data_IF_831730618566
#
_entry.id   IF_831730618566
#
_cell.length_a   1.000
_cell.length_b   1.000
_cell.length_c   1.000
_cell.angle_alpha   90.00
_cell.angle_beta   90.00
_cell.angle_gamma   90.00
#
_symmetry.space_group_name_H-M   'P 1'
#
loop_
_entity.id
_entity.type
_entity.pdbx_description
1 polymer ?
#
# COMPACT_ATOMS: atom_id res chain seq x y z
N UNK A 1 17.54 6.37 -3.29
CA UNK A 1 17.52 5.42 -2.17
C UNK A 1 16.40 5.02 -1.10
N UNK A 2 15.46 4.46 -0.83
CA UNK A 2 14.36 4.65 0.53
C UNK A 2 14.92 4.16 1.39
N UNK A 3 14.06 4.74 2.69
CA UNK A 3 14.58 4.03 3.78
C UNK A 3 13.37 2.85 4.38
N UNK A 4 13.88 1.94 5.09
CA UNK A 4 13.11 0.75 4.87
C UNK A 4 13.27 0.54 6.71
N UNK A 5 12.27 0.96 7.84
CA UNK A 5 12.29 0.89 8.92
C UNK A 5 11.35 -0.07 9.52
N UNK A 6 12.12 -0.99 9.66
CA UNK A 6 11.45 -2.30 10.20
C UNK A 6 11.65 -2.02 11.71
N UNK A 7 10.22 -2.25 12.16
CA UNK A 7 9.83 -2.59 13.86
C UNK A 7 9.33 -3.44 14.16
N UNK A 8 9.66 -4.44 14.62
CA UNK A 8 8.70 -6.13 15.20
C UNK A 8 8.87 -6.18 16.62
N UNK A 9 7.80 -6.84 17.08
CA UNK A 9 7.76 -7.38 18.17
C UNK A 9 7.82 -9.04 18.22
N UNK A 10 8.80 -9.32 19.18
CA UNK A 10 9.27 -10.75 19.51
C UNK A 10 7.90 -11.03 20.51
N UNK A 11 7.73 -10.67 21.24
CA UNK A 11 6.08 -11.00 21.94
C UNK A 11 4.63 -11.75 21.06
N UNK A 12 4.91 -11.48 19.82
CA UNK A 12 3.65 -11.96 19.13
C UNK A 12 3.70 -13.14 18.79
N UNK A 13 5.11 -13.14 18.39
CA UNK A 13 4.87 -14.63 17.29
C UNK A 13 4.81 -14.21 15.68
N UNK A 14 4.85 -12.62 15.62
CA UNK A 14 4.84 -12.49 14.44
C UNK A 14 5.74 -13.14 13.47
N UNK A 15 5.10 -13.38 12.75
CA UNK A 15 6.39 -14.45 11.48
C UNK A 15 5.40 -14.03 10.06
N UNK A 16 6.04 -13.64 9.02
CA UNK A 16 5.58 -13.84 7.77
C UNK A 16 5.71 -12.50 7.28
N UNK A 17 5.41 -11.06 8.25
CA UNK A 17 5.41 -9.57 6.88
C UNK A 17 6.09 -9.69 6.11
N UNK A 18 5.75 -9.50 4.35
CA UNK A 18 6.47 -9.34 3.74
C UNK A 18 6.25 -8.14 2.74
N UNK A 19 7.34 -6.79 3.46
CA UNK A 19 6.93 -5.44 2.68
C UNK A 19 7.35 -6.08 1.39
N UNK A 20 7.13 -5.83 0.38
CA UNK A 20 7.52 -4.82 -0.96
C UNK A 20 7.34 -3.91 -1.32
N UNK A 21 8.52 -3.17 -1.14
CA UNK A 21 9.09 -2.11 -1.40
C UNK A 21 9.84 -1.68 -2.82
N UNK A 22 8.95 -1.39 -3.87
CA UNK A 22 9.36 -1.46 -5.14
C UNK A 22 8.57 -2.88 -6.48
N UNK A 23 9.02 -2.14 -7.25
CA UNK A 23 8.85 -3.27 -8.78
C UNK A 23 8.69 -4.99 -8.26
N UNK A 24 7.45 -5.71 -8.53
CA UNK A 24 7.80 -6.91 -8.83
C UNK A 24 8.22 -8.16 -9.86
N UNK A 25 8.72 -8.49 -9.43
CA UNK A 25 10.40 -9.37 -10.64
C UNK A 25 8.84 -9.47 -11.88
N UNK A 26 10.10 -9.57 -12.87
CA UNK A 26 9.61 -10.15 -14.46
C UNK A 26 9.40 -9.04 -15.57
N UNK A 27 10.19 -8.02 -15.42
CA UNK A 27 10.25 -7.26 -16.35
C UNK A 27 10.51 -7.44 -17.56
N UNK A 28 9.89 -7.84 -19.18
CA UNK A 28 10.81 -8.08 -20.31
C UNK A 28 11.72 -7.14 -20.63
N UNK A 29 13.03 -7.16 -21.74
CA UNK A 29 14.00 -6.30 -21.96
C UNK A 29 13.53 -5.32 -22.26
N UNK A 30 13.48 -3.30 -22.09
CA UNK A 30 13.22 -2.59 -22.35
C UNK A 30 11.72 -2.10 -21.72
N UNK A 31 11.71 -2.55 -20.95
CA UNK A 31 10.42 -1.88 -19.79
C UNK A 31 10.95 -1.56 -18.80
N UNK A 32 10.60 0.08 -18.37
CA UNK A 32 10.79 0.58 -17.45
C UNK A 32 9.31 1.05 -16.47
N UNK A 33 10.04 1.00 -15.37
CA UNK A 33 8.83 0.93 -14.57
C UNK A 33 8.94 1.58 -13.11
N UNK A 34 9.60 2.73 -13.20
CA UNK A 34 10.28 4.16 -12.77
C UNK A 34 9.34 4.75 -12.24
N UNK A 35 9.61 5.12 -10.59
CA UNK A 35 8.76 6.13 -9.91
C UNK A 35 9.68 6.37 -9.02
N UNK A 36 9.70 8.18 -8.46
CA UNK A 36 10.82 8.73 -7.78
C UNK A 36 9.76 9.54 -6.59
N UNK A 37 10.44 9.43 -5.72
CA UNK A 37 9.63 10.31 -4.05
C UNK A 37 8.78 9.55 -3.68
N UNK A 38 8.49 8.52 -3.95
CA UNK A 38 7.47 7.50 -3.51
C UNK A 38 7.48 7.00 -2.02
N UNK A 39 6.29 7.20 -0.89
CA UNK A 39 6.69 6.66 0.27
C UNK A 39 5.68 6.18 1.17
N UNK A 40 6.23 4.99 2.23
CA UNK A 40 5.05 4.66 3.05
C UNK A 40 5.07 4.90 4.69
N UNK A 41 4.15 5.30 5.01
CA UNK A 41 4.72 6.21 6.47
C UNK A 41 3.32 5.09 7.46
N UNK A 42 3.90 4.21 8.14
CA UNK A 42 3.03 3.51 9.39
C UNK A 42 3.41 4.40 10.70
N UNK A 43 2.10 4.18 11.42
CA UNK A 43 2.51 4.53 12.38
C UNK A 43 2.11 3.58 13.64
N UNK A 44 2.61 4.13 15.07
CA UNK A 44 2.78 3.68 16.38
C UNK A 44 1.69 2.57 16.35
N UNK A 45 2.41 1.50 17.11
CA UNK A 45 1.60 0.33 17.61
C UNK A 45 0.37 -0.43 16.63
N UNK A 46 0.76 -0.06 14.93
CA UNK A 46 0.22 -0.92 14.03
C UNK A 46 0.70 -2.28 14.15
N UNK A 47 0.12 -3.79 13.78
CA UNK A 47 -0.03 -4.65 13.51
C UNK A 47 -0.45 -5.27 11.64
N UNK A 48 0.57 -5.97 10.76
CA UNK A 48 0.55 -6.25 9.77
C UNK A 48 0.57 -7.19 9.57
N UNK A 49 -0.26 -8.74 9.51
CA UNK A 49 -0.06 -9.94 9.63
C UNK A 49 0.11 -10.28 8.54
N UNK A 50 0.30 -10.11 6.98
CA UNK A 50 0.22 -10.35 5.57
C UNK A 50 -0.71 -9.25 4.52
N UNK A 51 0.43 -8.59 4.33
CA UNK A 51 0.15 -7.44 3.20
C UNK A 51 1.01 -7.24 2.00
N UNK A 52 0.19 -7.05 0.70
CA UNK A 52 1.31 -6.26 -0.27
C UNK A 52 0.97 -4.82 -0.27
N UNK A 53 2.06 -4.58 -0.56
CA UNK A 53 1.89 -2.42 -0.54
C UNK A 53 2.83 -2.26 -2.02
N UNK A 54 2.67 -1.52 -2.89
CA UNK A 54 2.65 -1.14 -4.19
C UNK A 54 2.45 0.17 -4.62
N UNK A 55 3.51 1.05 -4.80
CA UNK A 55 3.34 2.49 -5.38
C UNK A 55 4.41 2.56 -6.32
N UNK A 56 3.77 3.17 -7.44
CA UNK A 56 4.38 3.35 -8.85
C UNK A 56 3.68 4.74 -9.57
N UNK A 57 3.95 5.60 -8.96
CA UNK A 57 4.01 6.70 -9.39
C UNK A 57 4.47 7.76 -8.09
N UNK A 58 4.98 9.52 -9.43
CA UNK A 58 6.18 10.23 -8.49
C UNK A 58 5.32 10.51 -7.63
N UNK A 59 5.74 10.65 -6.57
CA UNK A 59 5.04 11.73 -4.87
C UNK A 59 4.46 10.83 -4.28
N UNK A 60 4.07 9.70 -4.71
CA UNK A 60 2.61 9.09 -4.70
C UNK A 60 3.31 7.95 -2.76
N UNK A 61 2.45 8.59 -1.78
CA UNK A 61 2.61 8.25 -0.83
C UNK A 61 1.19 6.79 -0.42
N UNK A 62 1.70 6.26 0.64
CA UNK A 62 0.96 5.65 1.85
C UNK A 62 0.62 5.78 3.58
N UNK A 63 -0.40 6.30 4.03
CA UNK A 63 -0.31 6.46 5.25
C UNK A 63 -1.21 5.25 5.60
N UNK A 64 -0.32 4.39 7.16
CA UNK A 64 -1.21 3.53 8.00
C UNK A 64 -1.32 4.75 9.60
N UNK A 65 -2.54 4.61 10.02
CA UNK A 65 -2.48 5.59 11.10
C UNK A 65 -2.35 4.58 12.39
N UNK A 66 -1.79 5.30 13.67
CA UNK A 66 -1.49 4.72 14.72
C UNK A 66 -3.00 3.83 15.31
N UNK A 67 -2.35 2.03 16.03
CA UNK A 67 -3.24 1.30 16.85
C UNK A 67 -3.87 0.78 15.47
N UNK A 68 -3.45 0.65 13.87
CA UNK A 68 -4.19 -0.12 13.14
C UNK A 68 -4.15 -1.39 12.97
N UNK A 69 -5.11 -2.41 12.77
CA UNK A 69 -4.48 -3.46 12.61
C UNK A 69 -4.70 -4.19 10.74
N UNK A 70 -4.22 -4.85 10.19
CA UNK A 70 -3.91 -5.29 8.92
C UNK A 70 -3.95 -6.86 8.91
N UNK A 71 -5.04 -7.50 8.72
CA UNK A 71 -4.59 -8.99 8.47
C UNK A 71 -4.16 -9.31 7.16
N UNK A 72 -4.74 -10.66 7.02
CA UNK A 72 -3.87 -11.51 5.64
C UNK A 72 -4.30 -11.46 4.78
N UNK A 73 -3.62 -11.43 3.15
CA UNK A 73 -4.01 -10.93 2.11
C UNK A 73 -4.65 -10.15 1.89
N UNK A 74 -4.40 -8.95 2.11
CA UNK A 74 -4.53 -7.46 1.97
C UNK A 74 -3.51 -7.06 0.99
N UNK A 75 -4.14 -6.12 0.33
CA UNK A 75 -3.20 -5.69 -0.95
C UNK A 75 -3.77 -4.16 -0.82
N UNK A 76 -2.70 -3.15 -0.84
CA UNK A 76 -2.78 -1.86 -0.84
C UNK A 76 -2.07 -1.10 -1.95
N UNK A 77 -2.51 -0.98 -3.24
CA UNK A 77 -1.90 -0.38 -4.17
C UNK A 77 -2.42 1.35 -4.63
N UNK A 78 -1.25 1.69 -4.47
CA UNK A 78 -1.18 3.19 -4.72
C UNK A 78 -0.60 3.52 -6.26
N UNK A 79 -1.58 2.38 -7.20
CA UNK A 79 -1.15 2.68 -8.42
C UNK A 79 -2.04 1.52 -9.14
N UNK A 80 -2.28 2.02 -10.73
CA UNK A 80 -2.40 1.11 -11.55
C UNK A 80 -1.98 -0.14 -11.69
N UNK A 81 -0.47 0.17 -12.00
CA UNK A 81 0.85 -0.21 -12.54
C UNK A 81 0.56 -0.06 -14.19
N UNK A 82 -0.47 0.27 -15.21
CA UNK A 82 -0.58 0.87 -16.29
C UNK A 82 -1.17 2.56 -16.46
N UNK A 83 -0.92 3.05 -17.14
CA UNK A 83 -1.36 4.07 -17.85
C UNK A 83 -2.89 3.47 -18.67
N UNK A 84 -3.55 4.60 -18.14
CA UNK A 84 -4.94 4.51 -18.85
C UNK A 84 -4.95 6.13 -19.44
N UNK A 85 -5.68 6.07 -20.54
CA UNK A 85 -5.56 7.38 -21.36
C UNK A 85 -6.88 7.84 -22.12
N UNK A 86 -7.41 8.73 -21.74
CA UNK A 86 -8.74 9.18 -22.55
C UNK A 86 -8.37 8.88 -24.61
N UNK A 87 -9.49 9.93 -25.19
CA UNK A 87 -9.26 9.31 -26.57
C UNK A 87 -8.60 10.52 -27.09
N UNK A 88 -8.04 11.11 -26.93
CA UNK A 88 -7.13 11.98 -26.74
C UNK A 88 -5.74 11.84 -26.65
N UNK A 89 -5.44 10.80 -26.23
CA UNK A 89 -4.00 10.59 -24.96
C UNK A 89 -3.40 10.65 -24.10
N UNK A 90 -4.44 11.77 -23.09
CA UNK A 90 -4.34 12.35 -22.05
C UNK A 90 -3.98 11.11 -21.02
N UNK A 91 -2.94 10.93 -20.01
CA UNK A 91 -3.52 10.08 -18.96
C UNK A 91 -4.45 10.63 -18.19
N UNK A 92 -5.49 9.39 -17.47
CA UNK A 92 -6.41 9.81 -16.75
C UNK A 92 -6.62 9.13 -15.44
N UNK A 93 -5.53 8.16 -15.14
CA UNK A 93 -5.77 7.38 -13.86
C UNK A 93 -4.76 7.44 -13.08
N UNK A 94 -4.42 8.68 -12.66
CA UNK A 94 -3.26 9.46 -12.17
C UNK A 94 -3.38 8.52 -10.63
N UNK A 95 -2.22 7.97 -9.52
CA UNK A 95 -2.44 8.28 -8.33
C UNK A 95 -1.84 9.32 -7.49
N UNK A 96 -2.45 9.24 -6.33
CA UNK A 96 -1.96 10.44 -5.49
C UNK A 96 -1.63 10.14 -3.93
N UNK A 97 -2.27 9.06 -3.48
CA UNK A 97 -2.27 8.41 -2.25
C UNK A 97 -2.80 7.52 -1.86
N UNK A 98 -2.71 6.61 -0.64
CA UNK A 98 -3.50 5.80 0.07
C UNK A 98 -3.53 6.47 1.50
N UNK A 99 -4.72 6.39 2.02
CA UNK A 99 -4.77 6.69 3.73
C UNK A 99 -5.87 6.04 4.68
N UNK A 100 -5.09 5.33 5.37
CA UNK A 100 -5.52 4.35 6.47
C UNK A 100 -5.45 4.88 7.55
N UNK A 101 -6.97 5.47 8.36
CA UNK A 101 -6.91 6.33 9.66
C UNK A 101 -5.91 5.74 10.45
N UNK A 102 -6.37 6.29 11.81
CA UNK A 102 -5.92 5.51 12.91
C UNK A 102 -7.20 4.40 13.41
N UNK A 103 -6.45 3.78 14.25
CA UNK A 103 -7.58 2.61 15.08
C UNK A 103 -8.52 2.06 14.22
N UNK A 104 -8.05 1.86 12.86
CA UNK A 104 -8.77 0.79 12.16
C UNK A 104 -8.48 -0.35 11.74
N UNK A 105 -9.30 -1.49 11.55
CA UNK A 105 -9.11 -2.84 11.65
C UNK A 105 -9.47 -3.09 10.31
N UNK A 106 -8.15 -3.41 9.33
CA UNK A 106 -8.49 -4.09 7.58
C UNK A 106 -8.91 -5.24 8.08
N UNK A 107 -10.27 -5.91 6.95
CA UNK A 107 -10.56 -7.62 7.41
C UNK A 107 -9.66 -8.24 6.30
N UNK A 108 -9.53 -9.91 6.77
CA UNK A 108 -8.66 -10.25 5.54
C UNK A 108 -8.82 -10.21 3.94
N UNK A 109 -8.15 -10.65 3.01
CA UNK A 109 -8.14 -10.40 1.30
C UNK A 109 -8.72 -9.05 1.18
N UNK A 110 -8.98 -7.46 1.63
CA UNK A 110 -9.26 -6.65 1.29
C UNK A 110 -8.37 -6.35 0.41
N UNK A 111 -9.04 -5.37 -0.69
CA UNK A 111 -7.93 -4.46 -1.73
C UNK A 111 -8.39 -3.00 -1.89
N UNK A 112 -7.48 -2.54 -1.50
CA UNK A 112 -7.25 -1.10 -1.72
C UNK A 112 -6.70 -0.04 -2.65
N UNK A 113 -7.01 0.15 -3.58
CA UNK A 113 -6.65 0.68 -4.53
C UNK A 113 -6.10 2.51 -4.69
N UNK A 114 -5.82 2.81 -5.48
CA UNK A 114 -5.13 4.68 -5.21
C UNK A 114 -6.33 5.81 -5.07
N UNK A 115 -6.06 6.64 -4.24
CA UNK A 115 -6.73 7.53 -4.02
C UNK A 115 -8.07 7.30 -2.75
N UNK A 116 -7.47 5.71 -2.17
CA UNK A 116 -8.80 5.95 -1.53
C UNK A 116 -8.15 5.90 -0.04
N UNK A 117 -9.00 6.49 0.69
CA UNK A 117 -9.60 7.05 2.29
C UNK A 117 -10.05 6.30 2.99
N UNK A 118 -9.86 5.91 4.37
CA UNK A 118 -10.43 5.25 5.44
C UNK A 118 -10.56 5.61 6.59
N UNK A 119 -11.53 6.24 7.19
CA UNK A 119 -11.58 7.18 8.55
C UNK A 119 -11.22 6.64 9.81
N UNK A 120 -11.05 7.00 10.88
CA UNK A 120 -10.63 6.55 11.98
C UNK A 120 -11.37 5.71 12.59
N UNK A 121 -11.28 4.90 13.00
CA UNK A 121 -12.21 3.69 14.27
C UNK A 121 -13.21 3.13 13.14
N UNK A 122 -12.77 2.80 11.83
CA UNK A 122 -13.50 2.09 10.93
C UNK A 122 -13.12 1.13 10.83
N UNK A 123 -13.99 0.01 10.55
CA UNK A 123 -13.84 -1.57 10.36
C UNK A 123 -13.89 -1.83 8.35
N UNK A 124 -13.14 -2.30 7.97
CA UNK A 124 -13.07 -2.69 6.42
C UNK A 124 -13.12 -4.27 6.52
N UNK A 125 -14.62 -4.84 6.46
CA UNK A 125 -15.00 -5.99 5.98
C UNK A 125 -14.39 -7.07 5.46
N UNK A 126 -14.33 -8.04 5.52
CA UNK A 126 -13.46 -8.91 4.87
C UNK A 126 -13.95 -9.07 3.42
N UNK A 127 -12.84 -9.48 2.34
CA UNK A 127 -12.82 -9.93 1.11
C UNK A 127 -14.04 -8.17 0.59
N UNK A 128 -13.35 -7.12 1.34
CA UNK A 128 -14.21 -6.01 0.70
C UNK A 128 -13.44 -5.59 -0.59
#
# INVERSE_FOLDING_TARGET
MGTVIIRYSSILGMTGLKLIVGQLPGLGAGVSRTASGCSVRIGDRVVINGATVYLQEDGSHIYIGDDSQISWGVDIWCTDAHTITDLRGAPVNYADSIEIGRHVWVGKDVKIGKNARIADNSIVGWAA
#
